data_IF_769833176231
#
_entry.id   IF_769833176231
#
_cell.length_a   1.000
_cell.length_b   1.000
_cell.length_c   1.000
_cell.angle_alpha   90.00
_cell.angle_beta   90.00
_cell.angle_gamma   90.00
#
_symmetry.space_group_name_H-M   'P 1'
#
loop_
_entity.id
_entity.type
_entity.pdbx_description
1 polymer ?
#
# COMPACT_ATOMS: atom_id res chain seq x y z
N UNK A 1 31.75 0.71 6.57
CA UNK A 1 31.38 1.37 5.49
C UNK A 1 32.74 1.90 4.65
N UNK A 2 33.95 2.84 5.30
CA UNK A 2 34.91 3.22 5.29
C UNK A 2 35.78 1.97 4.54
N UNK A 3 36.37 1.28 5.80
CA UNK A 3 36.81 -0.44 5.07
C UNK A 3 36.42 -0.79 3.89
N UNK A 4 35.46 -0.98 3.63
CA UNK A 4 34.60 -1.74 2.41
C UNK A 4 35.12 -0.92 0.92
N UNK A 5 35.92 0.22 1.30
CA UNK A 5 36.06 1.67 0.13
C UNK A 5 37.33 1.58 -0.49
N UNK A 6 38.19 0.59 0.46
CA UNK A 6 39.41 0.34 -0.13
C UNK A 6 39.40 -1.34 -0.29
N UNK A 7 40.76 -1.33 -1.23
CA UNK A 7 40.97 -2.72 -1.48
C UNK A 7 39.81 -3.69 -2.74
N UNK A 8 38.73 -2.75 -3.33
CA UNK A 8 38.01 -3.01 -4.30
C UNK A 8 38.38 -4.01 -5.34
N UNK A 9 37.33 -4.74 -6.01
CA UNK A 9 37.78 -5.83 -7.03
C UNK A 9 39.47 -6.07 -7.13
N UNK A 10 39.77 -6.79 -5.33
CA UNK A 10 40.97 -7.18 -5.38
C UNK A 10 42.40 -6.46 -5.96
N UNK A 11 41.85 -4.92 -5.50
CA UNK A 11 43.28 -3.85 -5.39
C UNK A 11 43.68 -4.38 -4.33
N UNK A 12 44.96 -3.89 -4.36
CA UNK A 12 45.81 -3.93 -3.10
C UNK A 12 45.02 -2.31 -2.21
N UNK A 13 44.96 -2.74 -1.23
CA UNK A 13 44.11 -1.26 0.15
C UNK A 13 45.14 -2.25 1.55
N UNK A 14 44.78 -0.90 2.11
CA UNK A 14 45.25 -1.03 3.39
C UNK A 14 44.40 0.23 4.32
N UNK A 15 43.80 -0.32 5.51
CA UNK A 15 43.20 0.72 6.27
C UNK A 15 43.49 0.90 7.88
N UNK A 16 43.94 1.91 8.49
CA UNK A 16 44.37 2.14 9.62
C UNK A 16 43.32 2.91 10.10
N UNK A 17 42.92 2.11 11.93
CA UNK A 17 41.63 2.84 12.58
C UNK A 17 42.60 3.64 13.86
N UNK A 18 42.05 4.71 13.66
CA UNK A 18 42.40 5.70 14.83
C UNK A 18 41.36 5.72 15.79
N UNK A 19 41.57 5.32 17.10
CA UNK A 19 40.22 5.02 17.97
C UNK A 19 40.21 5.81 18.96
N UNK A 20 39.62 6.69 20.12
CA UNK A 20 40.15 7.28 21.57
C UNK A 20 38.91 6.35 22.05
N UNK A 21 39.46 6.21 23.11
CA UNK A 21 38.79 5.07 23.74
C UNK A 21 37.06 5.73 24.77
N UNK A 22 36.83 6.96 24.79
CA UNK A 22 35.86 7.89 24.75
C UNK A 22 34.86 8.14 23.58
N UNK A 23 35.71 7.28 22.48
CA UNK A 23 34.58 7.17 21.36
C UNK A 23 33.17 6.59 21.61
N UNK A 24 32.16 7.09 20.66
CA UNK A 24 30.78 6.45 21.01
C UNK A 24 30.83 4.52 20.92
N UNK A 25 31.65 4.11 19.89
CA UNK A 25 31.65 2.57 19.67
C UNK A 25 32.82 2.21 21.06
N UNK A 26 33.14 2.78 21.50
CA UNK A 26 33.93 2.38 22.60
C UNK A 26 33.22 2.26 23.74
N UNK A 27 32.21 3.59 24.24
CA UNK A 27 31.83 3.66 25.20
C UNK A 27 30.12 2.29 25.20
N UNK A 28 29.96 2.07 24.00
CA UNK A 28 28.65 1.39 24.22
C UNK A 28 29.13 -0.26 24.08
N UNK A 29 30.63 -1.00 23.46
CA UNK A 29 31.00 -1.54 23.51
C UNK A 29 31.98 -2.34 24.83
N UNK A 30 32.86 -1.37 24.78
CA UNK A 30 33.82 -1.39 26.48
C UNK A 30 32.99 -1.32 27.41
N UNK A 31 33.30 -2.72 27.63
CA UNK A 31 32.80 -2.69 29.83
C UNK A 31 33.45 -2.03 30.09
N UNK A 32 33.07 -1.45 31.42
CA UNK A 32 34.00 -0.45 32.65
C UNK A 32 34.97 -0.96 33.10
N UNK A 33 35.29 -2.58 32.96
CA UNK A 33 36.22 -3.54 33.39
C UNK A 33 37.13 -3.46 32.38
N UNK A 34 36.90 -2.87 30.94
CA UNK A 34 38.32 -2.51 29.91
C UNK A 34 39.00 -0.94 30.23
N UNK A 35 37.98 -0.05 30.35
CA UNK A 35 39.00 1.20 30.90
C UNK A 35 39.69 1.16 32.21
N UNK A 36 39.24 0.48 33.63
CA UNK A 36 39.89 -0.09 34.72
C UNK A 36 41.06 -0.46 34.48
N UNK A 37 41.37 -1.71 33.73
CA UNK A 37 41.69 -2.67 33.36
C UNK A 37 43.14 -1.70 33.11
N UNK A 38 42.71 -0.83 32.12
CA UNK A 38 43.99 -0.05 30.75
C UNK A 38 44.36 1.24 32.15
N UNK A 39 43.30 1.57 33.10
CA UNK A 39 43.73 2.48 34.30
C UNK A 39 45.59 1.31 35.09
N UNK A 40 44.77 0.87 35.19
CA UNK A 40 45.77 -0.23 36.15
C UNK A 40 47.46 -0.66 35.32
N UNK A 41 47.07 -0.44 33.79
CA UNK A 41 48.80 -0.73 33.44
C UNK A 41 49.11 0.08 33.56
N UNK A 42 48.78 1.23 34.09
CA UNK A 42 50.04 2.54 34.01
C UNK A 42 49.74 3.23 32.49
N UNK A 43 49.32 3.61 31.66
CA UNK A 43 48.96 3.92 30.47
C UNK A 43 48.91 5.64 31.22
N UNK A 44 49.37 6.82 30.06
CA UNK A 44 49.44 7.95 30.22
C UNK A 44 48.75 8.38 29.36
N UNK A 45 47.61 9.24 29.41
CA UNK A 45 46.98 10.47 28.60
C UNK A 45 47.90 10.50 27.59
N UNK A 46 46.90 10.45 26.24
CA UNK A 46 48.44 10.44 24.69
C UNK A 46 48.92 9.50 24.47
N UNK A 47 49.13 8.59 24.96
CA UNK A 47 50.02 7.70 24.62
C UNK A 47 49.05 6.35 23.58
N UNK A 48 49.76 6.44 22.43
CA UNK A 48 49.31 5.22 21.66
C UNK A 48 49.22 4.02 22.44
N UNK A 49 47.84 3.08 21.83
CA UNK A 49 47.85 1.81 22.29
C UNK A 49 47.80 0.62 21.41
N UNK A 50 49.19 0.56 21.11
CA UNK A 50 49.28 -1.19 20.38
C UNK A 50 49.30 -2.10 20.80
N UNK A 51 48.12 -2.89 20.92
CA UNK A 51 48.17 -4.59 21.19
C UNK A 51 47.23 -5.19 20.17
N UNK A 52 47.45 -6.54 20.49
CA UNK A 52 46.78 -7.59 19.65
C UNK A 52 45.17 -7.51 20.59
N UNK A 53 44.97 -7.26 22.01
CA UNK A 53 43.89 -7.54 22.89
C UNK A 53 43.36 -6.37 22.03
N UNK A 54 43.62 -5.04 22.37
CA UNK A 54 42.80 -3.96 21.80
C UNK A 54 42.33 -4.19 20.73
N UNK A 55 43.05 -4.03 19.47
CA UNK A 55 42.41 -4.57 17.93
C UNK A 55 41.30 -5.67 17.98
N UNK A 56 41.17 -6.34 18.79
CA UNK A 56 40.69 -7.67 18.67
C UNK A 56 39.01 -7.35 19.51
N UNK A 57 39.09 -6.17 20.75
CA UNK A 57 38.14 -5.86 21.27
C UNK A 57 37.30 -4.76 20.64
N UNK A 58 38.23 -3.51 19.87
CA UNK A 58 37.69 -2.81 18.84
C UNK A 58 37.07 -3.45 17.40
N UNK A 59 37.51 -4.80 17.35
CA UNK A 59 37.11 -5.75 15.68
C UNK A 59 35.48 -6.29 16.32
N UNK A 60 35.57 -6.48 17.44
CA UNK A 60 34.41 -7.15 18.36
C UNK A 60 33.46 -6.18 18.46
N UNK A 61 33.11 -4.83 18.75
CA UNK A 61 32.56 -3.80 19.44
C UNK A 61 32.26 -3.55 17.53
N UNK A 62 33.13 -3.67 16.25
CA UNK A 62 32.31 -3.22 15.45
C UNK A 62 31.57 -4.20 14.34
N UNK A 63 31.64 -5.82 14.80
CA UNK A 63 30.91 -6.54 14.87
C UNK A 63 29.43 -6.58 15.07
N UNK A 64 29.61 -6.34 16.87
CA UNK A 64 28.21 -5.99 16.90
C UNK A 64 27.65 -4.78 16.40
N UNK A 65 28.09 -3.70 16.30
CA UNK A 65 26.98 -2.69 15.75
C UNK A 65 26.93 -3.05 14.53
N UNK A 66 27.94 -3.28 13.30
CA UNK A 66 27.03 -3.93 11.73
C UNK A 66 26.21 -5.32 12.32
N UNK A 67 26.42 -6.11 13.12
CA UNK A 67 25.00 -7.28 13.13
C UNK A 67 23.55 -6.55 13.89
N UNK A 68 23.69 -5.61 14.41
CA UNK A 68 22.72 -4.65 14.96
C UNK A 68 22.09 -3.49 13.61
N UNK A 69 23.09 -3.35 12.46
CA UNK A 69 22.83 -2.41 11.50
C UNK A 69 21.83 -3.35 10.65
N UNK A 70 22.74 -4.20 10.57
CA UNK A 70 22.18 -5.41 9.38
C UNK A 70 20.80 -6.12 9.77
N UNK A 71 20.44 -6.15 11.14
CA UNK A 71 18.98 -6.40 11.67
C UNK A 71 18.13 -5.77 11.92
N UNK A 72 18.44 -4.10 11.84
CA UNK A 72 17.93 -3.42 11.65
C UNK A 72 17.27 -3.17 10.39
N UNK A 73 18.06 -2.92 9.23
CA UNK A 73 17.84 -2.80 7.59
C UNK A 73 16.71 -4.32 7.31
N UNK A 74 17.49 -5.78 7.71
CA UNK A 74 16.36 -6.32 7.80
C UNK A 74 15.14 -6.66 8.06
N UNK A 75 14.64 -5.87 8.97
CA UNK A 75 13.43 -5.70 9.29
C UNK A 75 12.99 -4.62 8.59
N UNK A 76 13.56 -3.47 7.85
CA UNK A 76 12.78 -2.73 6.90
C UNK A 76 12.84 -3.03 5.76
N UNK A 77 13.74 -3.93 5.52
CA UNK A 77 13.21 -5.07 4.08
C UNK A 77 11.80 -5.57 4.43
N UNK A 78 12.05 -6.25 4.87
CA UNK A 78 10.67 -7.40 5.08
C UNK A 78 9.27 -6.72 5.25
N UNK A 79 9.63 -5.27 5.64
CA UNK A 79 7.86 -4.63 5.43
C UNK A 79 7.96 -4.04 4.08
N UNK A 80 8.78 -3.93 3.48
CA UNK A 80 9.01 -3.28 2.11
C UNK A 80 8.93 -4.10 0.82
N UNK A 81 8.85 -5.41 1.41
CA UNK A 81 9.08 -6.29 0.13
C UNK A 81 7.01 -6.26 0.30
N UNK A 82 6.47 -6.73 1.31
CA UNK A 82 5.26 -6.20 1.26
C UNK A 82 4.74 -4.91 0.07
N UNK A 83 5.28 -4.27 0.34
CA UNK A 83 4.59 -2.54 -0.68
C UNK A 83 5.34 -3.00 -2.13
N UNK A 84 6.95 -3.92 -2.01
CA UNK A 84 7.08 -3.82 -3.68
C UNK A 84 6.29 -5.06 -4.39
N UNK A 85 5.52 -6.12 -3.67
CA UNK A 85 4.99 -7.09 -3.82
C UNK A 85 3.58 -6.43 -4.81
N UNK A 86 2.95 -5.70 -4.12
CA UNK A 86 1.90 -4.74 -4.47
C UNK A 86 2.25 -3.84 -5.54
N UNK A 87 3.38 -3.52 -5.62
CA UNK A 87 3.93 -2.07 -6.51
C UNK A 87 4.09 -3.26 -7.63
N UNK A 88 3.99 -4.07 -7.89
CA UNK A 88 4.24 -5.23 -8.92
C UNK A 88 2.89 -5.58 -9.68
N UNK A 89 2.16 -5.37 -8.71
CA UNK A 89 0.20 -6.28 -9.02
C UNK A 89 0.25 -4.71 -9.58
N UNK A 90 0.34 -3.42 -8.87
CA UNK A 90 -0.33 -2.11 -9.45
C UNK A 90 0.20 -1.84 -10.87
N UNK A 91 1.68 -2.01 -10.74
CA UNK A 91 2.12 -1.72 -12.03
C UNK A 91 1.56 -2.62 -13.46
N UNK A 92 1.54 -3.84 -13.16
CA UNK A 92 0.89 -4.77 -14.41
C UNK A 92 -0.36 -4.82 -14.93
N UNK A 93 -1.15 -4.10 -13.51
CA UNK A 93 -2.43 -3.57 -14.41
C UNK A 93 -2.63 -2.49 -14.89
N UNK A 94 -1.79 -1.81 -14.36
CA UNK A 94 -1.46 -0.26 -15.29
C UNK A 94 -1.20 -0.40 -16.28
N UNK A 95 0.09 -1.24 -16.88
CA UNK A 95 0.15 -1.83 -18.02
C UNK A 95 -0.48 -2.19 -19.13
N UNK A 96 -1.05 -3.04 -18.05
CA UNK A 96 -1.97 -3.71 -19.16
C UNK A 96 -3.24 -2.95 -19.58
N UNK A 97 -3.66 -1.88 -18.94
CA UNK A 97 -5.06 -0.80 -19.12
C UNK A 97 -4.33 0.28 -20.32
N UNK A 98 -2.56 0.43 -20.35
CA UNK A 98 -2.00 1.19 -21.45
C UNK A 98 -1.76 0.30 -22.49
N UNK A 99 -1.51 -0.90 -22.61
CA UNK A 99 -1.34 -1.85 -23.65
C UNK A 99 -3.10 -1.77 -24.37
N UNK A 100 -4.01 -2.02 -23.34
CA UNK A 100 -5.36 -1.96 -24.03
C UNK A 100 -5.63 -1.31 -25.17
N UNK A 101 -6.51 -1.75 -26.32
CA UNK A 101 -6.80 -0.41 -26.97
C UNK A 101 -8.34 0.05 -26.65
N UNK A 102 -8.99 -0.86 -26.56
CA UNK A 102 -10.81 -1.08 -26.11
C UNK A 102 -10.92 -1.29 -24.83
N UNK A 103 -11.43 -0.56 -23.63
CA UNK A 103 -11.77 -0.76 -22.24
C UNK A 103 -13.37 -0.77 -22.13
N UNK A 104 -14.19 -1.19 -23.30
CA UNK A 104 -15.68 -1.06 -23.13
C UNK A 104 -16.00 -1.85 -22.33
N UNK A 105 -15.93 -3.20 -22.14
CA UNK A 105 -16.15 -4.40 -21.82
C UNK A 105 -16.13 -3.83 -20.03
N UNK A 106 -14.84 -4.13 -19.74
CA UNK A 106 -14.09 -3.42 -18.59
C UNK A 106 -14.99 -2.34 -17.72
N UNK A 107 -15.35 -1.33 -18.42
CA UNK A 107 -16.35 0.03 -18.16
C UNK A 107 -17.79 -1.18 -18.04
N UNK A 108 -18.22 -1.74 -19.08
CA UNK A 108 -19.55 -1.69 -18.88
C UNK A 108 -19.83 -3.06 -17.69
N UNK A 109 -18.77 -3.95 -17.23
CA UNK A 109 -19.04 -4.39 -16.22
C UNK A 109 -18.93 -4.05 -14.78
N UNK A 110 -17.99 -2.74 -14.62
CA UNK A 110 -17.55 -2.07 -13.43
C UNK A 110 -19.27 -1.37 -13.30
N UNK A 111 -19.87 -0.45 -14.54
CA UNK A 111 -20.82 0.32 -14.66
C UNK A 111 -22.22 -0.92 -14.31
N UNK A 112 -22.51 -2.08 -14.36
CA UNK A 112 -22.92 -2.95 -14.25
C UNK A 112 -23.15 -3.39 -12.48
N UNK A 113 -22.32 -3.60 -12.69
CA UNK A 113 -21.89 -4.21 -10.19
C UNK A 113 -21.89 -2.66 -9.72
N UNK A 114 -21.58 -1.38 -10.08
CA UNK A 114 -22.26 -0.09 -9.51
C UNK A 114 -23.41 0.41 -9.70
N UNK A 115 -24.22 -0.02 -10.63
CA UNK A 115 -25.61 -0.27 -10.41
C UNK A 115 -26.60 -1.04 -9.91
N UNK A 116 -26.03 -2.47 -9.81
CA UNK A 116 -26.48 -3.61 -9.24
C UNK A 116 -26.66 -3.46 -7.33
N UNK A 117 -24.99 -2.94 -7.20
CA UNK A 117 -24.85 -2.34 -5.61
C UNK A 117 -25.95 -1.03 -5.23
N UNK A 118 -25.74 -0.35 -5.86
CA UNK A 118 -26.38 1.18 -5.78
C UNK A 118 -28.48 1.04 -5.83
N UNK A 119 -28.72 0.00 -6.83
CA UNK A 119 -30.07 -0.60 -5.91
C UNK A 119 -30.35 -1.52 -5.00
N UNK A 120 -29.36 -2.78 -4.93
CA UNK A 120 -29.17 -3.48 -3.39
C UNK A 120 -29.31 -2.55 -2.50
N UNK A 121 -28.48 -1.48 -2.53
CA UNK A 121 -28.47 -0.44 -0.83
C UNK A 121 -30.16 -0.07 -0.43
N UNK A 122 -30.83 0.25 -1.43
CA UNK A 122 -32.21 0.58 -1.34
C UNK A 122 -33.40 -0.21 -1.94
N UNK A 123 -33.10 -1.09 -2.60
CA UNK A 123 -34.32 -2.38 -2.79
C UNK A 123 -33.39 -3.48 -2.07
N UNK A 124 -33.29 -3.88 -1.12
CA UNK A 124 -32.61 -5.40 -0.97
C UNK A 124 -32.71 -6.72 -1.72
N UNK A 125 -31.92 -7.21 -2.11
CA UNK A 125 -32.50 -8.19 -2.43
C UNK A 125 -33.29 -10.07 -2.34
N UNK A 126 -34.31 -9.91 -2.76
CA UNK A 126 -35.41 -10.77 -2.13
C UNK A 126 -36.79 -9.97 -1.23
N UNK A 127 -36.52 -8.86 -0.92
CA UNK A 127 -37.17 -8.41 -0.41
C UNK A 127 -38.59 -7.60 -0.56
N UNK A 128 -39.45 -7.61 0.30
CA UNK A 128 -40.61 -7.02 -0.12
C UNK A 128 -40.68 -5.58 -0.31
N UNK A 129 -41.59 -5.39 -1.30
CA UNK A 129 -42.04 -4.00 -1.57
C UNK A 129 -42.02 -2.80 -0.61
N UNK A 130 -42.70 -3.12 0.27
CA UNK A 130 -43.05 -2.58 1.40
C UNK A 130 -41.32 -2.04 2.42
N UNK A 131 -40.31 -2.48 1.50
CA UNK A 131 -38.44 -2.16 2.60
C UNK A 131 -38.44 -1.74 1.32
N UNK A 132 -38.86 -1.20 0.37
CA UNK A 132 -38.12 -0.55 -0.81
C UNK A 132 -38.31 1.28 -0.72
N UNK A 133 -36.76 1.09 -1.03
CA UNK A 133 -37.04 3.36 -0.50
C UNK A 133 -36.71 3.85 -2.00
N UNK A 134 -37.74 3.98 -2.22
CA UNK A 134 -37.91 4.46 -3.68
C UNK A 134 -37.47 5.70 -4.26
N UNK A 135 -38.10 6.33 -3.51
CA UNK A 135 -37.95 7.81 -3.44
C UNK A 135 -36.32 8.20 -3.06
N UNK A 136 -35.27 7.32 -2.17
CA UNK A 136 -34.09 7.77 -1.76
C UNK A 136 -33.13 6.96 -3.37
N UNK A 137 -33.38 6.02 -3.96
CA UNK A 137 -32.97 5.47 -4.87
C UNK A 137 -32.93 6.34 -6.08
N UNK A 138 -34.22 6.99 -6.60
CA UNK A 138 -34.55 7.94 -7.53
C UNK A 138 -33.60 9.04 -7.56
N UNK A 139 -33.46 9.38 -5.55
CA UNK A 139 -32.75 10.79 -5.41
C UNK A 139 -31.50 10.56 -5.77
N UNK A 140 -30.74 8.98 -5.73
CA UNK A 140 -29.30 8.89 -5.65
C UNK A 140 -29.27 8.75 -7.39
N UNK A 141 -29.81 7.94 -8.00
CA UNK A 141 -29.54 8.09 -9.63
C UNK A 141 -29.67 9.22 -9.89
N UNK A 142 -30.37 10.14 -9.84
CA UNK A 142 -30.46 11.37 -10.20
C UNK A 142 -29.43 11.79 -9.79
N UNK A 143 -28.68 12.45 -8.65
CA UNK A 143 -27.40 13.11 -8.32
C UNK A 143 -26.41 12.26 -8.65
N UNK A 144 -25.71 10.82 -8.81
CA UNK A 144 -25.04 10.43 -9.03
C UNK A 144 -24.36 10.09 -10.48
N UNK A 145 -25.96 9.69 -10.91
CA UNK A 145 -25.78 9.22 -12.36
C UNK A 145 -26.58 10.10 -13.78
N UNK A 146 -26.86 10.83 -13.32
CA UNK A 146 -27.70 11.86 -13.98
C UNK A 146 -28.83 11.21 -14.86
N UNK A 147 -29.47 10.37 -14.03
CA UNK A 147 -30.18 9.32 -14.44
C UNK A 147 -31.91 9.36 -13.84
N UNK A 148 -32.56 10.43 -14.42
CA UNK A 148 -33.13 10.65 -13.84
C UNK A 148 -34.80 9.96 -14.25
N UNK A 149 -35.08 8.72 -13.60
CA UNK A 149 -36.43 7.84 -13.90
C UNK A 149 -37.16 7.89 -12.86
N UNK A 150 -38.81 7.67 -13.58
CA UNK A 150 -39.69 8.06 -12.90
C UNK A 150 -40.05 6.11 -12.17
N UNK A 151 -39.18 6.13 -11.40
CA UNK A 151 -39.65 4.82 -10.89
C UNK A 151 -40.86 4.43 -10.31
N UNK A 152 -41.04 5.29 -9.10
CA UNK A 152 -42.58 5.14 -8.16
C UNK A 152 -43.72 5.53 -9.08
N UNK A 153 -43.88 6.11 -10.65
CA UNK A 153 -45.01 6.03 -11.56
C UNK A 153 -44.85 4.36 -12.66
N UNK A 154 -43.56 3.87 -12.60
CA UNK A 154 -43.53 2.40 -13.08
C UNK A 154 -44.44 1.50 -12.69
N UNK A 155 -43.96 1.51 -11.07
CA UNK A 155 -44.39 1.06 -9.94
C UNK A 155 -46.50 0.90 -9.95
N UNK A 156 -46.63 2.41 -9.90
CA UNK A 156 -47.96 2.57 -10.06
C UNK A 156 -48.78 1.92 -11.28
N UNK A 157 -48.23 2.10 -12.18
CA UNK A 157 -48.82 1.42 -13.68
C UNK A 157 -49.08 0.19 -13.88
N UNK A 158 -47.82 -0.18 -13.52
CA UNK A 158 -47.58 -1.88 -13.65
C UNK A 158 -47.47 -2.47 -11.98
N UNK A 159 -48.33 -3.03 -11.66
CA UNK A 159 -48.74 -3.55 -10.63
C UNK A 159 -48.12 -5.04 -10.43
N UNK A 160 -47.26 -5.59 -11.52
CA UNK A 160 -46.96 -6.93 -11.71
C UNK A 160 -45.33 -6.80 -12.06
N UNK A 161 -44.82 -5.68 -12.02
CA UNK A 161 -43.73 -5.00 -11.83
C UNK A 161 -42.65 -5.53 -10.51
N UNK A 162 -41.95 -6.88 -10.77
CA UNK A 162 -40.89 -7.93 -9.84
C UNK A 162 -40.13 -6.70 -9.55
N UNK A 163 -38.84 -6.99 -8.27
CA UNK A 163 -37.86 -6.63 -8.33
C UNK A 163 -36.77 -6.93 -9.27
N UNK A 164 -36.57 -7.98 -9.81
CA UNK A 164 -35.84 -8.25 -11.00
C UNK A 164 -36.19 -7.43 -12.07
N UNK A 165 -37.58 -7.68 -12.29
CA UNK A 165 -37.73 -7.03 -14.26
C UNK A 165 -37.17 -5.15 -13.78
N UNK A 166 -37.87 -4.94 -12.58
CA UNK A 166 -37.44 -3.47 -12.31
C UNK A 166 -36.20 -3.13 -12.36
N UNK A 167 -35.19 -4.35 -11.91
CA UNK A 167 -33.65 -3.91 -12.17
C UNK A 167 -33.15 -4.30 -12.91
N UNK A 168 -33.78 -5.06 -13.86
CA UNK A 168 -33.50 -5.16 -15.34
C UNK A 168 -33.74 -3.61 -16.21
N UNK A 169 -34.69 -3.26 -16.21
CA UNK A 169 -35.19 -2.04 -16.08
C UNK A 169 -34.25 -0.51 -16.15
N UNK A 170 -33.92 -0.88 -15.05
CA UNK A 170 -33.08 0.23 -14.61
C UNK A 170 -31.56 0.47 -15.31
N UNK A 171 -31.25 -1.00 -15.04
CA UNK A 171 -29.66 -0.99 -15.84
C UNK A 171 -30.04 -0.96 -17.13
N UNK A 172 -31.11 -1.66 -17.81
CA UNK A 172 -31.49 -1.14 -19.14
C UNK A 172 -31.43 0.54 -19.58
N UNK A 173 -32.16 1.26 -19.11
CA UNK A 173 -32.20 2.50 -18.81
C UNK A 173 -30.77 3.09 -18.65
N UNK A 174 -29.83 2.96 -17.78
CA UNK A 174 -28.64 3.25 -17.97
C UNK A 174 -27.42 3.04 -18.97
N UNK A 175 -27.77 1.97 -19.79
CA UNK A 175 -26.90 1.71 -20.46
C UNK A 175 -27.34 2.03 -21.74
N UNK A 176 -28.91 2.85 -22.13
CA UNK A 176 -28.94 3.77 -23.32
C UNK A 176 -28.71 5.06 -22.91
N UNK A 177 -28.83 5.66 -21.76
CA UNK A 177 -28.24 6.63 -21.57
C UNK A 177 -26.79 6.88 -22.04
N UNK A 178 -25.88 6.09 -21.50
CA UNK A 178 -24.35 6.00 -21.40
C UNK A 178 -24.18 5.69 -23.40
N UNK A 179 -25.00 4.23 -23.93
CA UNK A 179 -24.81 4.81 -25.33
C UNK A 179 -25.55 6.20 -26.06
N UNK A 180 -26.00 7.00 -25.38
CA UNK A 180 -26.39 8.11 -26.70
C UNK A 180 -25.40 9.32 -26.04
N UNK A 181 -24.59 9.09 -24.69
CA UNK A 181 -23.30 10.08 -24.51
C UNK A 181 -22.34 9.46 -25.39
N UNK A 182 -21.83 8.36 -25.64
CA UNK A 182 -21.20 7.45 -26.96
C UNK A 182 -21.02 8.29 -27.96
N UNK A 183 -22.63 8.38 -28.05
CA UNK A 183 -23.07 8.82 -29.84
C UNK A 183 -22.48 9.73 -30.28
N UNK A 184 -22.41 11.05 -29.28
CA UNK A 184 -22.96 12.63 -29.02
C UNK A 184 -20.83 12.76 -29.49
N UNK A 185 -20.28 11.82 -28.64
CA UNK A 185 -18.81 12.25 -28.29
C UNK A 185 -18.04 11.38 -28.89
N UNK A 186 -18.69 10.34 -29.88
CA UNK A 186 -17.63 9.26 -30.47
C UNK A 186 -16.90 8.06 -29.65
N UNK A 187 -16.90 6.54 -30.26
CA UNK A 187 -16.27 6.01 -29.61
C UNK A 187 -14.95 6.21 -29.35
N UNK A 188 -14.00 6.51 -30.43
CA UNK A 188 -12.40 6.55 -29.75
C UNK A 188 -12.72 7.77 -28.92
N UNK A 189 -13.19 8.32 -29.11
CA UNK A 189 -12.52 9.64 -28.05
C UNK A 189 -13.06 8.94 -26.17
N UNK A 190 -14.39 8.75 -26.34
CA UNK A 190 -14.94 7.79 -25.13
C UNK A 190 -13.80 6.84 -24.92
N UNK A 191 -13.19 5.96 -25.43
CA UNK A 191 -12.58 4.98 -24.83
C UNK A 191 -11.08 5.65 -24.48
N UNK A 192 -10.96 7.27 -24.74
CA UNK A 192 -9.51 7.71 -24.58
C UNK A 192 -9.77 8.74 -23.34
N UNK A 193 -11.22 8.81 -22.91
CA UNK A 193 -11.58 9.27 -21.78
C UNK A 193 -11.64 8.34 -20.70
N UNK A 194 -12.22 7.32 -21.00
CA UNK A 194 -12.81 5.86 -19.63
C UNK A 194 -11.37 5.61 -19.77
N UNK A 195 -10.15 5.34 -20.33
CA UNK A 195 -8.66 5.16 -19.90
C UNK A 195 -8.53 5.48 -19.39
N UNK A 196 -8.60 7.16 -19.19
CA UNK A 196 -7.77 8.05 -18.71
C UNK A 196 -8.44 8.58 -17.35
N UNK A 197 -9.41 8.29 -17.34
CA UNK A 197 -10.10 8.46 -16.07
C UNK A 197 -9.72 7.12 -14.65
N UNK A 198 -10.10 5.78 -15.64
CA UNK A 198 -9.48 4.64 -15.11
C UNK A 198 -8.08 4.57 -14.23
N UNK A 199 -6.76 5.36 -15.14
CA UNK A 199 -5.44 5.19 -15.11
C UNK A 199 -5.36 6.56 -13.59
N UNK A 200 -5.53 7.18 -13.76
CA UNK A 200 -6.25 8.57 -12.73
C UNK A 200 -6.46 8.13 -11.84
N UNK A 201 -7.25 7.27 -11.92
CA UNK A 201 -8.27 6.74 -9.99
C UNK A 201 -7.20 5.96 -9.76
N UNK A 202 -6.79 4.78 -10.47
CA UNK A 202 -5.90 3.85 -9.82
C UNK A 202 -4.49 4.11 -9.15
N UNK A 203 -3.91 5.35 -10.07
CA UNK A 203 -2.71 5.77 -9.52
C UNK A 203 -2.84 7.18 -8.02
N UNK A 204 -4.21 7.52 -7.87
CA UNK A 204 -4.71 8.25 -6.90
C UNK A 204 -4.68 7.31 -5.83
N UNK A 205 -5.86 6.18 -6.17
CA UNK A 205 -5.81 5.65 -5.01
C UNK A 205 -4.49 4.53 -4.30
N UNK A 206 -3.85 4.68 -5.29
CA UNK A 206 -2.46 3.38 -4.97
C UNK A 206 -1.43 4.54 -4.38
N UNK A 207 -1.91 5.67 -4.38
CA UNK A 207 -1.08 6.95 -3.72
C UNK A 207 -1.91 7.27 -2.05
N UNK A 208 -2.81 7.15 -2.41
CA UNK A 208 -3.19 7.18 -0.71
C UNK A 208 -2.79 5.79 -0.25
N UNK A 209 -3.19 4.76 -0.74
CA UNK A 209 -2.51 3.31 -0.07
C UNK A 209 -1.67 3.10 0.37
N UNK A 210 -0.01 3.69 -0.69
CA UNK A 210 0.69 4.02 0.16
C UNK A 210 0.72 4.99 1.54
N UNK A 211 0.47 6.02 1.56
CA UNK A 211 0.45 6.67 2.23
C UNK A 211 -0.22 6.19 3.40
N UNK A 212 -1.38 5.13 3.43
CA UNK A 212 -1.47 4.38 4.42
C UNK A 212 -1.16 3.23 5.03
N UNK A 213 -0.32 2.69 3.83
CA UNK A 213 0.89 1.51 4.51
C UNK A 213 1.90 2.40 5.44
N UNK A 214 2.58 3.57 5.21
CA UNK A 214 3.55 3.90 6.51
C UNK A 214 2.64 4.53 7.18
N UNK A 215 1.73 4.82 7.65
CA UNK A 215 0.99 5.03 8.82
C UNK A 215 0.86 3.91 9.50
N UNK A 216 0.46 3.22 8.89
CA UNK A 216 0.21 1.49 9.46
C UNK A 216 1.82 1.29 9.92
N UNK A 217 2.57 1.05 8.95
CA UNK A 217 4.00 0.49 9.44
C UNK A 217 4.92 1.12 10.83
N UNK A 218 4.49 2.71 11.18
CA UNK A 218 4.53 3.62 12.13
C UNK A 218 4.17 3.03 13.43
N UNK A 219 2.86 2.38 12.99
CA UNK A 219 2.21 1.73 14.75
C UNK A 219 2.03 0.37 14.54
N UNK A 220 2.38 -0.45 13.91
CA UNK A 220 2.26 -1.61 14.05
C UNK A 220 3.05 -2.39 15.22
N UNK A 221 4.12 -2.14 15.68
CA UNK A 221 4.72 -2.60 16.55
C UNK A 221 4.37 -2.45 17.57
N UNK A 222 3.36 -1.75 18.22
CA UNK A 222 2.32 -1.65 19.60
C UNK A 222 1.71 -2.81 19.39
N UNK A 223 1.62 -3.81 18.22
CA UNK A 223 0.55 -4.73 18.50
C UNK A 223 1.43 -5.97 19.39
N UNK A 224 2.42 -5.40 19.49
CA UNK A 224 3.28 -6.43 20.14
C UNK A 224 3.18 -6.83 21.97
N UNK A 225 2.53 -5.58 22.53
CA UNK A 225 1.92 -5.23 23.40
C UNK A 225 0.74 -6.49 23.60
N UNK A 226 0.12 -6.71 22.67
CA UNK A 226 -1.09 -7.73 22.54
C UNK A 226 -0.61 -9.20 21.89
N UNK A 227 0.73 -9.33 22.32
CA UNK A 227 1.25 -10.61 22.12
C UNK A 227 1.19 -10.94 20.71
N UNK A 228 0.93 -10.08 19.78
CA UNK A 228 1.04 -10.36 18.36
C UNK A 228 2.49 -9.88 17.46
N UNK A 229 2.77 -10.78 16.68
CA UNK A 229 3.54 -10.90 16.10
C UNK A 229 3.54 -8.95 14.82
N UNK A 230 4.45 -8.17 14.92
CA UNK A 230 3.91 -7.09 14.54
C UNK A 230 4.00 -7.46 12.61
N UNK A 231 5.22 -8.25 12.25
CA UNK A 231 5.15 -8.81 11.09
C UNK A 231 4.22 -8.95 10.18
N UNK A 232 3.25 -9.82 11.05
CA UNK A 232 2.53 -10.88 10.10
C UNK A 232 1.17 -10.18 10.44
N UNK A 233 0.86 -9.09 11.21
CA UNK A 233 0.06 -8.57 11.48
C UNK A 233 0.03 -7.50 10.57
N UNK A 234 1.14 -6.96 10.28
CA UNK A 234 1.39 -6.07 8.82
C UNK A 234 1.45 -6.47 7.53
N UNK A 235 1.18 -7.44 7.41
CA UNK A 235 1.05 -8.55 5.91
C UNK A 235 -0.26 -8.16 5.94
N UNK A 236 -0.98 -8.94 7.61
CA UNK A 236 -2.12 -9.01 7.19
C UNK A 236 -3.16 -8.05 6.67
N UNK A 237 -3.13 -7.03 7.55
CA UNK A 237 -4.04 -5.72 7.26
C UNK A 237 -2.95 -4.44 6.36
N UNK A 238 -2.25 -5.13 5.64
CA UNK A 238 -1.70 -4.23 4.28
C UNK A 238 -2.36 -5.34 2.98
N UNK A 239 -2.47 -6.25 3.19
CA UNK A 239 -3.32 -7.35 2.25
C UNK A 239 -4.85 -6.60 2.58
N UNK A 240 -5.35 -6.45 3.51
CA UNK A 240 -7.18 -6.19 3.58
C UNK A 240 -6.91 -4.65 3.49
N UNK A 241 -6.04 -4.16 3.65
CA UNK A 241 -6.27 -2.37 3.10
C UNK A 241 -5.81 -2.49 1.20
N UNK A 242 -5.00 -3.54 0.87
CA UNK A 242 -4.71 -3.47 -0.70
C UNK A 242 -5.91 -4.13 -1.16
N UNK A 243 -6.95 -5.22 -0.77
CA UNK A 243 -8.21 -5.73 -1.20
C UNK A 243 -9.08 -4.60 -1.06
N UNK A 244 -9.11 -4.13 -0.47
CA UNK A 244 -10.36 -2.50 0.03
C UNK A 244 -9.90 -1.44 -1.12
N UNK A 245 -8.64 -1.34 -1.63
CA UNK A 245 -8.16 -0.45 -2.14
C UNK A 245 -8.80 -0.57 -4.10
N UNK A 246 -9.05 -2.11 -4.00
CA UNK A 246 -8.96 -2.65 -5.50
C UNK A 246 -10.55 -2.67 -6.01
N UNK A 247 -11.21 -3.05 -4.60
CA UNK A 247 -12.77 -2.99 -4.68
C UNK A 247 -13.25 -1.44 -4.97
#
# INVERSE_FOLDING_TARGET
QLRGRSGRQGDAGSSRFYLSMEDALMRIFASDRVSGMMRKLGMKPGEAIEHPWVTKAIANAQRKVESRNFDIRKQLLEYDDVANDQRRAIYSQRNELLDVSDVSETINSIREDVFKATIDAYIPPQSLEEMWDIPGLQERLKNDFDLDLPIAEWLDKEPELHEETLRERILAQSIEVYQRKEEVVGAEMMRHFEKGVMLQTLDSLWKEHLAAMDYLRQGIHLRGYAQKDPKQEYKRESFSMFAAMLE
#
